data_IF_914955979190
#
_entry.id   IF_914955979190
#
_cell.length_a   1.000
_cell.length_b   1.000
_cell.length_c   1.000
_cell.angle_alpha   90.00
_cell.angle_beta   90.00
_cell.angle_gamma   90.00
#
_symmetry.space_group_name_H-M   'P 1'
#
loop_
_entity.id
_entity.type
_entity.pdbx_description
1 polymer ?
#
# COMPACT_ATOMS: atom_id res chain seq x y z
N UNK A 1 -27.06 -8.44 -0.43
CA UNK A 1 -25.22 -8.25 -0.41
C UNK A 1 -25.75 -7.38 1.38
N UNK A 2 -25.07 -7.91 2.56
CA UNK A 2 -25.62 -7.22 3.34
C UNK A 2 -24.30 -5.83 3.13
N UNK A 3 -24.98 -4.96 3.48
CA UNK A 3 -24.36 -2.94 3.21
C UNK A 3 -23.34 -2.90 4.70
N UNK A 4 -22.81 -4.04 5.58
CA UNK A 4 -22.18 -3.88 6.38
C UNK A 4 -21.00 -4.32 6.72
N UNK A 5 -19.93 -3.23 6.51
CA UNK A 5 -18.49 -3.20 6.45
C UNK A 5 -17.87 -4.45 7.56
N UNK A 6 -16.90 -5.08 7.08
CA UNK A 6 -16.96 -6.18 8.34
C UNK A 6 -16.42 -5.44 9.75
N UNK A 7 -16.39 -5.75 10.63
CA UNK A 7 -15.74 -4.71 12.16
C UNK A 7 -14.67 -4.91 12.28
N UNK A 8 -13.45 -5.55 11.85
CA UNK A 8 -12.35 -5.16 11.27
C UNK A 8 -12.32 -4.06 10.52
N UNK A 9 -12.73 -3.97 9.62
CA UNK A 9 -12.54 -3.05 8.15
C UNK A 9 -12.82 -1.99 8.61
N UNK A 10 -14.38 -1.66 9.43
CA UNK A 10 -14.61 -0.73 10.04
C UNK A 10 -13.96 -0.12 11.40
N UNK A 11 -12.99 -0.90 12.12
CA UNK A 11 -12.07 -0.21 13.05
C UNK A 11 -10.57 0.49 12.37
N UNK A 12 -10.75 -0.03 10.83
CA UNK A 12 -9.45 0.29 10.07
C UNK A 12 -9.72 1.82 9.43
N UNK A 13 -10.99 1.87 9.19
CA UNK A 13 -11.39 2.58 8.43
C UNK A 13 -11.29 3.97 9.67
N UNK A 14 -11.52 3.87 10.85
CA UNK A 14 -12.01 4.55 11.99
C UNK A 14 -10.64 4.92 12.54
N UNK A 15 -9.60 4.21 12.70
CA UNK A 15 -8.52 4.33 13.14
C UNK A 15 -7.39 5.23 12.92
N UNK A 16 -7.13 6.60 13.43
CA UNK A 16 -6.52 8.30 12.92
C UNK A 16 -5.17 7.47 12.51
N UNK A 17 -4.49 6.21 13.09
CA UNK A 17 -3.15 5.91 12.44
C UNK A 17 -2.78 5.66 11.12
N UNK A 18 -4.46 5.06 10.64
CA UNK A 18 -4.31 4.62 9.05
C UNK A 18 -4.29 5.67 8.29
N UNK A 19 -4.98 6.94 8.28
CA UNK A 19 -4.62 8.08 8.15
C UNK A 19 -3.77 9.00 7.66
N UNK A 20 -3.24 8.67 8.97
CA UNK A 20 -1.70 9.46 9.13
C UNK A 20 -0.51 8.59 7.96
N UNK A 21 -0.33 7.62 8.44
CA UNK A 21 0.10 6.66 7.24
C UNK A 21 0.15 6.62 5.99
N UNK A 22 -1.32 6.78 5.46
CA UNK A 22 -1.67 7.19 4.06
C UNK A 22 -1.04 8.46 3.72
N UNK A 23 -1.13 9.61 4.38
CA UNK A 23 -0.73 10.79 4.26
C UNK A 23 0.55 10.77 4.31
N UNK A 24 1.52 10.45 5.14
CA UNK A 24 3.02 10.39 5.16
C UNK A 24 3.51 8.85 3.46
N UNK A 25 3.21 7.92 3.31
CA UNK A 25 3.10 7.54 2.06
C UNK A 25 2.90 7.43 0.80
N UNK A 26 1.90 9.17 0.88
CA UNK A 26 1.70 10.22 -0.37
C UNK A 26 2.73 11.21 -0.31
N UNK A 27 3.68 11.36 0.66
CA UNK A 27 4.53 12.25 0.72
C UNK A 27 5.86 11.58 0.53
N UNK A 28 5.77 10.63 0.26
CA UNK A 28 7.14 9.69 -0.18
C UNK A 28 8.02 9.38 1.45
N UNK A 29 7.09 9.67 2.65
CA UNK A 29 7.80 9.58 4.13
C UNK A 29 8.20 7.91 3.78
N UNK A 30 8.78 7.08 3.27
CA UNK A 30 8.77 5.57 3.04
C UNK A 30 8.87 4.91 4.36
N UNK A 31 9.51 5.31 5.14
CA UNK A 31 10.02 4.94 6.37
C UNK A 31 9.20 4.95 7.88
N UNK A 32 8.49 6.65 7.84
CA UNK A 32 7.73 6.87 8.29
C UNK A 32 6.11 6.35 8.33
N UNK A 33 5.74 6.02 7.09
CA UNK A 33 4.78 5.41 6.76
C UNK A 33 4.89 3.92 6.90
N UNK A 34 5.87 3.28 6.76
CA UNK A 34 6.12 1.89 7.27
C UNK A 34 5.97 1.98 8.70
N UNK A 35 6.36 2.30 9.69
CA UNK A 35 6.06 2.29 11.18
C UNK A 35 4.43 2.58 11.17
N UNK A 36 3.92 3.11 10.71
CA UNK A 36 2.46 3.70 10.86
C UNK A 36 1.79 2.09 10.34
N UNK A 37 1.91 1.47 9.14
CA UNK A 37 1.38 0.31 8.63
C UNK A 37 1.66 -0.66 9.28
N UNK A 38 3.08 -1.05 9.92
CA UNK A 38 3.23 -1.98 10.50
C UNK A 38 2.56 -2.49 11.77
N UNK A 39 2.70 -1.13 12.91
CA UNK A 39 2.02 -1.19 13.90
C UNK A 39 0.28 -1.60 13.69
N UNK A 40 -0.58 -1.23 12.71
CA UNK A 40 -1.45 -1.19 12.35
C UNK A 40 -1.36 -3.31 11.54
N UNK A 41 -0.90 -3.52 11.44
CA UNK A 41 -0.53 -4.75 10.34
C UNK A 41 -0.43 -5.94 11.86
N UNK A 42 0.34 -5.36 12.56
CA UNK A 42 0.47 -6.25 13.87
C UNK A 42 -0.52 -6.39 14.53
N UNK A 43 -1.78 -5.56 14.32
CA UNK A 43 -2.71 -5.92 15.51
C UNK A 43 -4.24 -6.30 14.40
N UNK A 44 -3.84 -6.27 13.05
CA UNK A 44 -4.99 -6.62 12.50
C UNK A 44 -4.86 -8.12 11.95
N UNK A 45 -5.95 -9.01 11.49
CA UNK A 45 -6.20 -10.53 11.08
C UNK A 45 -6.91 -10.17 10.08
N UNK A 46 -7.04 -11.40 9.45
CA UNK A 46 -7.66 -12.30 8.35
C UNK A 46 -7.29 -11.11 7.18
N UNK A 47 -8.15 -11.10 6.14
CA UNK A 47 -8.16 -10.11 4.78
C UNK A 47 -7.51 -8.99 5.28
N UNK A 48 -8.00 -8.22 5.79
CA UNK A 48 -7.32 -6.69 6.29
C UNK A 48 -5.73 -6.56 6.32
N UNK A 49 -4.97 -7.70 6.96
CA UNK A 49 -4.02 -7.81 7.08
C UNK A 49 -3.37 -8.15 6.21
N UNK A 50 -3.66 -9.30 5.17
CA UNK A 50 -2.90 -9.41 3.94
C UNK A 50 -3.05 -7.86 3.00
N UNK A 51 -3.85 -7.30 3.15
CA UNK A 51 -3.58 -5.67 2.27
C UNK A 51 -3.12 -5.06 2.92
N UNK A 52 -2.70 -4.31 4.08
CA UNK A 52 -1.85 -4.00 4.92
C UNK A 52 -0.62 -3.79 4.69
N UNK A 53 -0.17 -5.67 4.77
CA UNK A 53 1.26 -5.57 4.29
C UNK A 53 1.56 -5.48 3.35
N UNK A 54 0.97 -5.66 2.16
CA UNK A 54 1.07 -5.29 0.84
C UNK A 54 1.29 -4.20 0.50
N UNK A 55 0.43 -2.83 1.22
CA UNK A 55 0.79 -1.69 1.33
C UNK A 55 2.29 -1.32 2.22
N UNK A 56 2.53 -1.60 3.11
CA UNK A 56 3.80 -1.80 3.86
C UNK A 56 4.44 -2.83 3.03
N UNK A 57 4.62 -3.18 1.88
CA UNK A 57 5.71 -4.02 1.04
C UNK A 57 5.92 -2.88 0.34
N UNK A 58 5.10 -2.09 -0.03
CA UNK A 58 5.17 -1.61 -1.43
C UNK A 58 6.17 -0.01 -0.77
N UNK A 59 5.61 0.22 0.50
CA UNK A 59 6.46 1.22 0.74
C UNK A 59 8.01 0.95 1.17
N UNK A 60 8.21 -0.35 1.87
CA UNK A 60 9.95 -0.92 2.46
C UNK A 60 10.01 -1.21 1.16
N UNK A 61 9.80 -1.19 -0.50
CA UNK A 61 10.58 -1.02 -1.91
C UNK A 61 10.84 0.15 -2.34
N UNK A 62 10.24 1.38 -1.63
CA UNK A 62 10.53 2.71 -2.23
C UNK A 62 11.47 3.27 -1.42
N UNK A 63 11.28 2.72 -0.06
CA UNK A 63 12.91 2.89 1.09
C UNK A 63 14.20 2.22 0.59
N UNK A 64 13.81 1.11 -0.01
CA UNK A 64 14.89 0.65 -0.93
C UNK A 64 15.70 1.13 -2.09
N UNK A 65 14.85 1.50 -2.50
CA UNK A 65 14.88 2.52 -3.64
C UNK A 65 16.33 3.53 -3.16
N UNK A 66 15.81 4.38 -2.75
CA UNK A 66 16.10 5.28 -1.66
C UNK A 66 17.39 5.14 -1.55
N UNK A 67 17.64 3.89 -1.14
CA UNK A 67 19.22 3.42 -0.52
C UNK A 67 20.15 2.93 -1.61
N UNK A 68 19.61 2.91 -2.75
CA UNK A 68 20.13 2.35 -4.38
C UNK A 68 19.89 0.49 -3.80
N UNK A 69 18.99 0.08 -3.06
CA UNK A 69 18.95 -1.40 -3.39
C UNK A 69 17.45 -1.79 -4.15
N UNK A 70 18.08 -1.43 -5.14
CA UNK A 70 16.82 -2.10 -6.54
C UNK A 70 16.55 -3.95 -6.42
N UNK A 71 17.56 -4.30 -6.38
CA UNK A 71 17.37 -5.89 -6.06
C UNK A 71 16.06 -6.00 -4.91
N UNK A 72 16.46 -5.69 -4.09
CA UNK A 72 15.71 -5.69 -2.80
C UNK A 72 13.73 -5.11 -2.90
N UNK A 73 14.10 -3.40 -3.59
CA UNK A 73 12.96 -3.36 -4.04
C UNK A 73 12.07 -4.23 -5.37
N UNK A 74 12.77 -4.69 -5.88
CA UNK A 74 12.09 -5.83 -7.03
C UNK A 74 10.92 -6.73 -6.40
N UNK A 75 11.68 -7.28 -5.47
CA UNK A 75 11.24 -8.77 -4.34
C UNK A 75 9.98 -7.97 -3.53
N UNK A 76 10.10 -6.75 -2.74
CA UNK A 76 8.79 -6.06 -1.95
C UNK A 76 8.17 -5.73 -3.25
N UNK A 77 8.35 -5.35 -4.61
CA UNK A 77 7.08 -4.80 -5.47
C UNK A 77 6.44 -5.75 -5.65
N UNK A 78 7.03 -7.10 -5.61
CA UNK A 78 6.18 -8.24 -6.23
C UNK A 78 5.55 -8.98 -5.44
N UNK A 79 5.99 -8.67 -4.31
CA UNK A 79 5.05 -9.96 -3.08
C UNK A 79 4.28 -8.51 -2.52
N UNK A 80 4.39 -7.49 -2.67
CA UNK A 80 3.30 -6.86 -1.85
C UNK A 80 2.08 -6.81 -3.08
N UNK A 81 2.49 -6.74 -4.71
CA UNK A 81 1.78 -6.99 -4.94
C UNK A 81 0.57 -8.38 -4.83
N UNK A 82 1.45 -9.42 -4.86
CA UNK A 82 0.73 -10.20 -5.06
C UNK A 82 -0.23 -10.78 -3.61
N UNK A 83 0.25 -9.62 -2.82
CA UNK A 83 -0.75 -9.43 -0.96
C UNK A 83 -1.76 -8.99 -1.50
N UNK A 84 -2.16 -8.10 -2.24
CA UNK A 84 -3.32 -7.31 -2.99
C UNK A 84 -3.89 -7.63 -3.84
N UNK A 85 -3.58 -8.92 -5.06
CA UNK A 85 -4.75 -9.63 -5.31
C UNK A 85 -5.89 -10.04 -4.61
N UNK A 86 -5.38 -10.55 -3.49
CA UNK A 86 -7.25 -10.55 -2.69
C UNK A 86 -7.90 -9.41 -2.47
N UNK A 87 -7.79 -8.81 -2.47
CA UNK A 87 -8.30 -7.64 -1.70
C UNK A 87 -9.12 -7.15 -3.03
N UNK A 88 -10.60 -6.44 -2.55
CA UNK A 88 -11.17 -5.85 -3.66
C UNK A 88 -10.54 -4.61 -4.50
N UNK A 89 -11.76 -4.10 -5.52
CA UNK A 89 -11.13 -2.56 -5.74
C UNK A 89 -11.01 -1.18 -4.87
N UNK A 90 -11.48 -1.48 -3.48
CA UNK A 90 -11.66 -0.90 -2.30
C UNK A 90 -11.36 -1.32 -1.58
N UNK A 91 -10.82 -1.48 -0.03
CA UNK A 91 -10.73 -2.17 1.12
C UNK A 91 -10.48 -0.55 2.31
N UNK A 92 -10.94 -0.91 3.55
CA UNK A 92 -10.96 0.14 4.26
C UNK A 92 -10.76 1.99 3.89
N UNK A 93 -11.54 1.71 3.41
CA UNK A 93 -11.91 3.44 2.55
C UNK A 93 -10.43 4.25 1.39
N UNK A 94 -9.75 2.99 0.99
CA UNK A 94 -8.72 3.34 -0.06
C UNK A 94 -8.85 2.36 -0.93
N UNK A 95 -8.95 3.05 -2.20
CA UNK A 95 -8.62 2.61 -3.49
C UNK A 95 -7.51 2.05 -3.97
N UNK A 96 -7.47 0.46 -4.39
CA UNK A 96 -6.55 -0.33 -4.55
C UNK A 96 -5.78 -0.06 -6.10
N UNK A 97 -6.77 -0.15 -6.90
CA UNK A 97 -6.37 -0.26 -8.49
C UNK A 97 -5.12 0.85 -8.86
N UNK A 98 -5.45 1.72 -8.34
CA UNK A 98 -4.10 3.35 -8.87
C UNK A 98 -2.98 2.89 -7.91
N UNK A 99 -3.21 2.34 -7.11
CA UNK A 99 -1.53 1.63 -6.33
C UNK A 99 -1.25 0.57 -7.18
N UNK A 100 -1.92 -0.84 -6.90
CA UNK A 100 -1.57 -1.76 -8.10
C UNK A 100 -0.90 -1.48 -9.48
N UNK A 101 -1.43 -0.51 -10.03
CA UNK A 101 -1.05 -0.05 -11.25
C UNK A 101 0.06 0.38 -11.39
N UNK A 102 0.10 1.71 -10.43
CA UNK A 102 1.81 2.23 -9.98
C UNK A 102 2.99 1.41 -9.57
N UNK A 103 2.54 0.51 -8.78
CA UNK A 103 3.42 -0.12 -8.38
C UNK A 103 3.88 -1.39 -9.29
N UNK A 104 3.29 -1.60 -10.26
CA UNK A 104 3.00 -2.97 -11.57
C UNK A 104 4.17 -2.34 -12.36
N UNK A 105 3.90 -0.75 -12.87
CA UNK A 105 4.68 -0.61 -13.95
C UNK A 105 5.91 0.12 -13.56
N UNK A 106 6.03 0.87 -12.27
CA UNK A 106 7.68 0.67 -12.06
C UNK A 106 8.43 -0.76 -11.56
N UNK A 107 7.66 -1.71 -10.97
CA UNK A 107 8.40 -2.93 -11.02
C UNK A 107 8.79 -3.89 -12.41
N UNK A 108 7.43 -3.54 -13.53
CA UNK A 108 7.80 -4.00 -14.48
C UNK A 108 9.56 -3.01 -15.47
N UNK A 109 9.28 -1.32 -14.97
CA UNK A 109 10.94 -0.80 -15.43
C UNK A 109 11.98 -1.21 -14.61
N UNK A 110 11.52 -1.53 -13.00
CA UNK A 110 12.90 -2.31 -12.71
C UNK A 110 13.21 -3.38 -13.49
N UNK A 111 12.64 -4.60 -13.83
CA UNK A 111 12.74 -5.84 -14.74
C UNK A 111 13.28 -5.44 -16.21
N UNK A 112 13.20 -3.93 -16.34
CA UNK A 112 13.46 -4.03 -17.37
C UNK A 112 14.64 -3.03 -17.78
N UNK A 113 15.73 -2.99 -16.96
CA UNK A 113 16.36 -1.70 -16.31
C UNK A 113 16.03 -0.36 -16.53
N UNK A 114 14.66 -0.27 -16.71
CA UNK A 114 14.04 1.44 -17.34
C UNK A 114 14.24 2.30 -16.25
N UNK A 115 14.45 3.52 -16.30
CA UNK A 115 14.63 4.58 -15.09
C UNK A 115 13.23 5.06 -14.72
N UNK A 116 13.36 4.82 -13.09
CA UNK A 116 11.83 5.33 -13.01
C UNK A 116 11.80 6.70 -12.61
N UNK A 117 12.39 7.76 -13.31
CA UNK A 117 12.29 9.15 -12.97
C UNK A 117 10.88 10.22 -13.69
N UNK A 118 10.43 9.10 -15.07
CA UNK A 118 9.55 9.84 -15.43
C UNK A 118 7.74 8.82 -14.65
N UNK A 119 8.06 7.85 -14.14
CA UNK A 119 6.84 6.81 -13.56
C UNK A 119 6.55 7.90 -12.37
N UNK A 120 5.11 7.68 -12.14
CA UNK A 120 4.55 8.15 -10.50
C UNK A 120 5.15 7.13 -9.52
N UNK A 121 5.14 8.39 -8.87
CA UNK A 121 5.44 7.12 -7.14
C UNK A 121 3.92 6.93 -6.86
N UNK A 122 3.83 6.04 -6.16
CA UNK A 122 2.64 5.22 -5.90
C UNK A 122 1.96 5.91 -4.75
N UNK A 123 0.14 6.03 -4.52
CA UNK A 123 -0.27 6.83 -3.65
C UNK A 123 -1.30 5.96 -3.89
N UNK A 124 -2.34 6.55 -1.98
CA UNK A 124 -3.27 5.87 -1.81
C UNK A 124 -4.12 6.97 -1.49
N UNK A 125 -5.37 6.52 -2.72
CA UNK A 125 -6.69 7.59 -2.39
C UNK A 125 -7.50 7.35 -1.61
N UNK A 126 -7.97 8.02 -0.71
CA UNK A 126 -9.20 7.89 0.13
C UNK A 126 -10.29 7.81 -0.61
N UNK A 127 -11.43 7.28 -0.27
CA UNK A 127 -12.35 7.39 -0.93
C UNK A 127 -13.70 7.58 0.15
N UNK A 128 -14.22 8.90 0.13
CA UNK A 128 -15.29 9.42 0.88
C UNK A 128 -16.34 8.27 0.98
N UNK A 129 -17.12 7.81 1.88
CA UNK A 129 -18.26 7.17 1.81
C UNK A 129 -19.72 8.64 1.72
N UNK A 130 -19.46 8.79 -0.06
CA UNK A 130 -20.64 9.69 0.12
C UNK A 130 -21.85 9.65 0.71
N UNK A 131 -22.39 10.82 1.14
CA UNK A 131 -22.96 10.65 2.45
C UNK A 131 -24.89 10.45 1.74
#
# INVERSE_FOLDING_TARGET
>A
MSDHLDPEEASLTCDPRLGEAVRLFNAGEWYACHDGFEALWHETQGPCRRTLQGILQIAVAHHHLDRGNQRGAMVLLGEGLGRLQGAGAVQFNLALDPLRETARDRLLALHENRSLTDLPLPKLTVISADS
#
